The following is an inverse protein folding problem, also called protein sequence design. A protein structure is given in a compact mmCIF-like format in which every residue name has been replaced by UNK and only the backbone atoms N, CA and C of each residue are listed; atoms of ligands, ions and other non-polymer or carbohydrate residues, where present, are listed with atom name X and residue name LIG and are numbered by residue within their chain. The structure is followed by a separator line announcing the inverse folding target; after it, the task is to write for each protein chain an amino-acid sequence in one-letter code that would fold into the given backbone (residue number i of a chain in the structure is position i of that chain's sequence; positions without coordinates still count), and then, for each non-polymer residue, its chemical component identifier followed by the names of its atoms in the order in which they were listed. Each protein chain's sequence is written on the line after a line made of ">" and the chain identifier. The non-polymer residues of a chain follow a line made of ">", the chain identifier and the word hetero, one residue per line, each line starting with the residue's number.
data_IF_973733676813
#
_entry.id   IF_973733676813
#
_cell.length_a   1.000
_cell.length_b   1.000
_cell.length_c   1.000
_cell.angle_alpha   90.00
_cell.angle_beta   90.00
_cell.angle_gamma   90.00
#
_symmetry.space_group_name_H-M   'P 1'
#
loop_
_entity.id
_entity.type
_entity.pdbx_description
1 polymer ?
#
# COMPACT_ATOMS: atom_id res chain seq x y z
N UNK A 1 3.25 16.09 21.00
CA UNK A 1 4.04 15.59 19.83
C UNK A 1 3.38 14.75 18.87
N UNK A 2 3.38 15.00 17.95
CA UNK A 2 2.92 14.04 16.47
C UNK A 2 3.49 13.28 16.57
N UNK A 3 2.01 12.00 15.88
CA UNK A 3 2.43 11.16 14.87
C UNK A 3 3.52 11.35 13.98
N UNK A 4 3.94 12.37 13.40
CA UNK A 4 4.90 12.31 12.70
C UNK A 4 6.20 12.60 13.27
N UNK A 5 6.46 13.37 14.62
CA UNK A 5 7.57 13.51 14.94
C UNK A 5 7.95 11.84 15.71
N UNK A 6 6.82 11.38 15.78
CA UNK A 6 6.98 9.71 17.13
C UNK A 6 7.28 9.03 15.67
N UNK A 7 6.85 8.76 14.76
CA UNK A 7 7.50 8.03 13.35
C UNK A 7 8.80 8.43 13.13
N UNK A 8 8.87 9.65 12.90
CA UNK A 8 10.42 9.94 12.33
C UNK A 8 11.44 9.17 13.83
N UNK A 9 10.77 10.00 14.76
CA UNK A 9 12.30 9.54 16.14
C UNK A 9 12.41 7.92 15.81
N UNK A 10 10.96 6.66 15.41
CA UNK A 10 11.19 5.42 15.07
C UNK A 10 12.08 4.92 14.19
N UNK A 11 11.85 5.64 12.83
CA UNK A 11 12.53 5.38 11.44
C UNK A 11 14.10 6.13 11.46
N UNK A 12 14.60 6.85 12.63
CA UNK A 12 16.02 7.29 13.18
C UNK A 12 16.84 6.20 13.77
N UNK A 13 15.62 5.68 14.74
CA UNK A 13 17.00 4.64 15.84
C UNK A 13 16.86 3.06 15.09
N UNK A 14 15.69 2.80 14.16
CA UNK A 14 16.17 1.57 13.31
C UNK A 14 17.51 1.30 12.89
N UNK A 15 17.65 0.42 13.15
CA UNK A 15 18.75 -0.22 12.45
C UNK A 15 18.94 -0.31 10.92
N UNK A 16 19.56 0.04 9.76
CA UNK A 16 19.50 -0.26 8.68
C UNK A 16 19.31 -1.79 8.24
N UNK A 17 18.53 -1.99 6.96
CA UNK A 17 17.79 -3.40 6.47
C UNK A 17 18.88 -3.20 5.21
N UNK A 18 20.04 -4.30 5.28
CA UNK A 18 21.10 -4.75 4.30
C UNK A 18 19.69 -5.80 3.36
N UNK A 19 19.95 -5.69 1.97
CA UNK A 19 19.44 -6.77 1.32
C UNK A 19 20.61 -6.56 0.26
N UNK A 20 20.50 -8.03 0.10
CA UNK A 20 21.37 -8.56 -1.01
C UNK A 20 21.07 -7.52 -2.83
N UNK A 21 19.59 -8.25 -2.40
CA UNK A 21 18.89 -7.07 -3.90
C UNK A 21 19.37 -5.41 -3.94
N UNK A 22 20.12 -5.02 -3.24
CA UNK A 22 20.00 -3.67 -3.07
C UNK A 22 21.72 -3.62 -4.00
N UNK A 23 22.60 -4.41 -3.15
CA UNK A 23 23.85 -4.74 -3.62
C UNK A 23 24.07 -4.92 -4.84
N UNK A 24 23.49 -5.71 -5.36
CA UNK A 24 22.99 -6.58 -6.76
C UNK A 24 22.91 -5.44 -7.87
N UNK A 25 21.92 -4.31 -7.27
CA UNK A 25 21.29 -3.21 -8.58
C UNK A 25 22.16 -2.41 -8.36
N UNK A 26 22.95 -1.97 -7.14
CA UNK A 26 24.35 -0.74 -7.05
C UNK A 26 24.86 -1.22 -8.17
N UNK A 27 25.58 -2.69 -8.72
CA UNK A 27 26.44 -2.97 -9.47
C UNK A 27 25.88 -2.26 -10.98
N UNK A 28 24.80 -2.29 -11.34
CA UNK A 28 24.11 -1.54 -12.21
C UNK A 28 24.06 -0.65 -12.12
N UNK A 29 24.22 0.74 -11.20
CA UNK A 29 23.84 2.02 -10.91
C UNK A 29 22.32 1.99 -11.08
N UNK A 30 21.69 0.93 -10.35
CA UNK A 30 20.00 1.12 -10.41
C UNK A 30 19.12 1.11 -9.32
N UNK A 31 18.57 1.81 -8.94
CA UNK A 31 17.43 2.37 -7.62
C UNK A 31 16.69 1.32 -7.43
N UNK A 32 16.28 0.60 -6.74
CA UNK A 32 15.05 -0.54 -6.63
C UNK A 32 13.88 0.51 -5.77
N UNK A 33 13.06 0.57 -5.94
CA UNK A 33 11.68 0.62 -5.97
C UNK A 33 10.78 -0.71 -4.76
N UNK A 34 10.98 0.28 -3.38
CA UNK A 34 9.91 -1.25 -2.53
C UNK A 34 8.65 -0.98 -2.49
N UNK A 35 7.85 -1.68 -3.48
CA UNK A 35 6.61 -1.79 -3.17
C UNK A 35 5.79 -2.15 -1.63
N UNK A 36 4.86 -1.80 -1.38
CA UNK A 36 4.32 -2.36 0.15
C UNK A 36 3.99 -3.65 -0.03
N UNK A 37 3.80 -4.71 0.56
CA UNK A 37 3.49 -5.87 0.53
C UNK A 37 1.76 -6.07 0.06
N UNK A 38 1.41 -6.35 -0.41
CA UNK A 38 -0.38 -6.49 -0.64
C UNK A 38 -1.01 -5.49 -1.58
N UNK A 39 0.07 -3.98 -2.39
CA UNK A 39 -0.54 -3.57 -3.24
C UNK A 39 0.01 -4.06 -4.83
N UNK A 40 -0.55 -5.23 -4.75
CA UNK A 40 -0.02 -5.62 -6.34
C UNK A 40 -0.55 -4.20 -7.69
N UNK A 41 -1.86 -3.37 -7.06
CA UNK A 41 -2.83 -2.08 -7.49
C UNK A 41 -1.47 -1.39 -8.09
N UNK A 42 -0.63 -1.24 -7.37
CA UNK A 42 0.69 -0.24 -7.61
C UNK A 42 2.09 -1.12 -8.48
N UNK A 43 1.98 -1.93 -8.72
CA UNK A 43 3.17 -2.19 -9.67
C UNK A 43 3.06 -2.81 -10.81
N UNK A 44 3.21 -1.99 -12.07
CA UNK A 44 3.07 -2.41 -13.40
C UNK A 44 2.91 -3.28 -14.42
N UNK A 45 4.11 -4.22 -13.63
CA UNK A 45 4.42 -5.13 -14.20
C UNK A 45 3.30 -6.78 -14.05
N UNK A 46 2.27 -5.99 -12.82
CA UNK A 46 0.95 -6.79 -12.71
C UNK A 46 -0.08 -6.54 -13.57
N UNK A 47 0.05 -5.46 -14.10
CA UNK A 47 -1.00 -4.83 -15.07
C UNK A 47 -0.75 -5.54 -16.61
N UNK A 48 0.81 -5.42 -16.81
CA UNK A 48 1.62 -5.93 -18.09
C UNK A 48 1.23 -7.62 -17.90
N UNK A 49 1.76 -7.92 -17.00
CA UNK A 49 1.21 -9.63 -16.87
C UNK A 49 -0.84 -10.52 -17.31
N UNK A 50 -1.66 -9.10 -16.47
CA UNK A 50 -3.00 -9.47 -16.81
C UNK A 50 -2.81 -9.20 -18.13
N UNK A 51 -2.36 -8.59 -18.93
CA UNK A 51 -2.75 -8.51 -20.24
C UNK A 51 -2.61 -9.84 -20.56
N UNK A 52 -1.03 -10.17 -20.80
CA UNK A 52 -0.28 -11.45 -21.49
C UNK A 52 -1.22 -12.53 -20.60
N UNK A 53 -1.80 -13.18 -19.82
CA UNK A 53 -2.65 -13.84 -19.28
C UNK A 53 -3.90 -13.75 -19.98
N UNK A 54 -4.18 -13.31 -20.03
CA UNK A 54 -5.68 -12.90 -20.96
C UNK A 54 -5.60 -12.99 -22.76
N UNK A 55 -4.34 -12.43 -23.33
CA UNK A 55 -4.07 -12.81 -24.57
C UNK A 55 -4.00 -14.19 -24.55
N UNK A 56 -3.01 -15.00 -23.85
CA UNK A 56 -2.46 -16.01 -23.87
C UNK A 56 -4.06 -17.07 -23.49
N UNK A 57 -4.90 -16.68 -22.62
CA UNK A 57 -6.33 -17.50 -22.29
C UNK A 57 -7.50 -17.19 -23.90
N UNK A 58 -6.93 -16.22 -24.61
CA UNK A 58 -8.12 -16.20 -25.85
C UNK A 58 -7.63 -16.88 -26.99
N UNK A 59 -6.02 -16.97 -26.78
CA UNK A 59 -5.55 -17.79 -28.12
C UNK A 59 -5.39 -19.07 -27.81
N UNK A 60 -5.39 -19.21 -26.91
CA UNK A 60 -4.79 -20.74 -26.15
C UNK A 60 -5.75 -22.22 -26.63
N UNK A 61 -5.98 -22.66 -27.50
CA UNK A 61 -6.44 -23.64 -28.01
C UNK A 61 -6.36 -24.90 -27.56
N UNK A 62 -4.98 -25.39 -28.23
CA UNK A 62 -4.82 -26.54 -27.41
C UNK A 62 -4.26 -27.17 -25.94
N UNK A 63 -4.00 -26.02 -25.60
CA UNK A 63 -2.96 -26.04 -24.09
C UNK A 63 -2.13 -26.61 -23.92
N UNK A 64 -1.02 -26.41 -24.43
CA UNK A 64 0.29 -27.41 -24.64
C UNK A 64 1.50 -26.12 -24.25
N UNK A 65 2.37 -26.69 -23.64
CA UNK A 65 3.31 -25.40 -23.04
C UNK A 65 3.90 -24.77 -24.34
N UNK A 66 4.40 -25.27 -25.10
CA UNK A 66 5.21 -24.80 -26.25
C UNK A 66 4.04 -23.56 -27.22
N UNK A 67 2.77 -24.09 -27.18
CA UNK A 67 1.97 -22.97 -27.80
C UNK A 67 1.79 -21.67 -27.05
N UNK A 68 2.13 -21.81 -25.74
CA UNK A 68 2.19 -20.78 -24.34
C UNK A 68 3.66 -19.98 -24.35
N UNK A 69 4.49 -20.72 -24.98
CA UNK A 69 5.62 -19.97 -24.81
C UNK A 69 5.62 -18.83 -26.39
N UNK A 70 4.84 -19.26 -27.08
CA UNK A 70 4.84 -18.91 -28.77
C UNK A 70 4.07 -17.59 -27.96
N UNK A 71 2.71 -17.79 -28.08
CA UNK A 71 1.92 -17.19 -27.47
C UNK A 71 2.66 -15.79 -26.64
N UNK A 72 3.16 -15.74 -25.61
CA UNK A 72 3.66 -15.31 -24.90
C UNK A 72 5.39 -14.49 -25.65
N UNK A 73 5.87 -14.68 -26.46
CA UNK A 73 6.88 -14.27 -26.73
C UNK A 73 6.12 -13.55 -28.22
N UNK A 74 5.03 -13.68 -28.48
CA UNK A 74 4.35 -13.09 -30.11
C UNK A 74 3.57 -11.68 -29.38
N UNK A 75 3.15 -11.91 -27.73
CA UNK A 75 2.47 -10.66 -27.44
C UNK A 75 3.16 -9.90 -26.72
N UNK A 76 5.07 -10.42 -26.23
CA UNK A 76 5.90 -9.28 -25.78
C UNK A 76 6.94 -8.88 -26.62
N UNK A 77 6.16 -9.40 -27.89
CA UNK A 77 7.07 -8.94 -29.20
C UNK A 77 6.05 -7.35 -29.76
N UNK A 78 4.99 -7.86 -29.43
CA UNK A 78 3.93 -6.76 -30.07
C UNK A 78 3.77 -4.99 -29.23
N UNK A 79 4.28 -5.92 -28.01
CA UNK A 79 3.92 -4.52 -26.70
C UNK A 79 5.30 -3.39 -27.07
N UNK A 80 4.75 -2.52 -27.02
CA UNK A 80 5.13 -0.91 -27.25
C UNK A 80 5.65 0.04 -26.02
N UNK A 81 6.36 0.87 -26.91
CA UNK A 81 6.44 1.70 -25.04
C UNK A 81 5.09 2.37 -24.98
N UNK A 82 4.33 2.76 -25.76
CA UNK A 82 2.54 3.06 -25.02
C UNK A 82 1.87 2.22 -24.59
N UNK A 83 2.17 1.50 -24.61
CA UNK A 83 1.24 -0.07 -23.28
C UNK A 83 2.36 0.14 -22.24
N UNK A 84 3.44 0.24 -22.22
CA UNK A 84 4.31 0.25 -20.29
C UNK A 84 3.69 1.57 -20.29
N UNK A 85 3.59 3.02 -21.06
CA UNK A 85 3.43 4.18 -20.36
C UNK A 85 2.21 4.23 -19.95
N UNK A 86 0.81 3.34 -20.42
CA UNK A 86 -0.60 3.18 -20.11
C UNK A 86 -0.84 2.73 -18.98
N UNK A 87 0.35 1.78 -18.66
CA UNK A 87 0.39 1.14 -17.42
C UNK A 87 0.93 1.89 -16.36
N UNK A 88 1.74 2.80 -16.62
CA UNK A 88 2.30 3.73 -15.20
C UNK A 88 1.35 4.52 -14.76
N UNK A 89 0.72 5.10 -16.36
CA UNK A 89 -0.56 5.63 -16.31
C UNK A 89 -1.34 5.65 -15.36
N UNK A 90 -2.01 4.43 -15.16
CA UNK A 90 -2.80 3.89 -14.39
C UNK A 90 -2.19 3.68 -13.08
N UNK A 91 -0.99 3.55 -12.63
CA UNK A 91 -0.65 3.31 -11.35
C UNK A 91 -0.57 4.86 -11.05
N UNK A 92 0.05 5.70 -11.82
CA UNK A 92 0.23 7.54 -11.11
C UNK A 92 -1.46 7.63 -10.53
N UNK A 93 -2.61 6.95 -11.25
CA UNK A 93 -4.00 7.32 -11.31
C UNK A 93 -4.46 6.63 -9.50
N UNK A 94 -3.95 5.00 -9.47
CA UNK A 94 -4.10 4.26 -8.23
C UNK A 94 -3.28 5.14 -7.18
N UNK A 95 -1.99 5.43 -7.61
CA UNK A 95 -1.05 6.04 -5.78
C UNK A 95 -1.38 7.43 -5.67
N UNK A 96 -2.41 8.55 -6.16
CA UNK A 96 -3.12 9.41 -6.20
C UNK A 96 -4.82 9.16 -5.58
N UNK A 97 -5.41 8.21 -5.73
CA UNK A 97 -6.02 7.53 -4.56
C UNK A 97 -5.89 6.86 -3.09
N UNK A 98 -4.63 6.45 -3.37
CA UNK A 98 -4.24 5.95 -1.71
C UNK A 98 -3.70 7.13 -0.88
N UNK A 99 -3.13 8.28 -1.62
CA UNK A 99 -2.61 9.84 -1.18
C UNK A 99 -3.66 10.49 -0.62
N UNK A 100 -5.05 10.21 -1.52
CA UNK A 100 -6.13 10.67 -0.65
C UNK A 100 -6.36 10.50 0.59
N UNK A 101 -7.00 9.19 0.32
CA UNK A 101 -7.25 8.44 1.23
C UNK A 101 -6.62 8.46 2.45
N UNK A 102 -5.10 7.96 2.67
CA UNK A 102 -4.42 8.45 3.45
C UNK A 102 -4.49 9.69 3.95
N UNK A 103 -4.53 10.98 3.49
CA UNK A 103 -5.15 12.16 3.80
C UNK A 103 -6.22 12.53 4.94
N UNK A 104 -7.25 11.69 4.72
CA UNK A 104 -8.41 11.76 5.43
C UNK A 104 -8.53 10.84 6.11
N UNK A 105 -7.55 9.82 6.29
CA UNK A 105 -7.67 9.31 7.58
C UNK A 105 -6.72 9.97 8.75
N UNK A 106 -6.02 10.79 8.17
CA UNK A 106 -5.26 11.83 9.18
C UNK A 106 -5.94 12.74 9.59
N UNK A 107 -6.47 13.62 9.04
CA UNK A 107 -7.87 14.60 9.15
C UNK A 107 -8.98 13.97 10.05
N UNK A 108 -9.39 13.07 10.09
CA UNK A 108 -10.44 12.38 11.10
C UNK A 108 -9.96 12.11 11.94
N UNK A 109 -8.21 11.11 12.00
CA UNK A 109 -7.70 11.04 13.26
C UNK A 109 -7.70 12.01 14.42
N UNK A 110 -6.96 13.72 13.88
CA UNK A 110 -6.86 14.66 14.21
C UNK A 110 -8.26 15.30 15.02
N UNK A 111 -9.20 15.58 14.42
CA UNK A 111 -10.73 15.87 14.48
C UNK A 111 -10.69 15.06 15.91
N UNK A 112 -10.73 13.82 15.97
CA UNK A 112 -11.51 12.38 16.99
C UNK A 112 -10.74 12.93 17.90
N UNK A 113 -9.45 13.48 17.75
CA UNK A 113 -8.11 13.53 19.21
C UNK A 113 -8.46 15.11 20.21
N UNK A 114 -8.65 15.96 18.98
CA UNK A 114 -9.21 17.30 19.61
C UNK A 114 -10.88 17.52 20.27
N UNK A 115 -11.25 16.41 19.97
CA UNK A 115 -12.48 16.42 20.42
C UNK A 115 -12.82 15.55 21.79
N UNK A 116 -11.84 14.99 22.29
CA UNK A 116 -11.49 14.75 23.65
C UNK A 116 -10.99 15.09 24.57
N UNK A 117 -10.06 16.54 24.64
CA UNK A 117 -9.60 17.16 25.11
C UNK A 117 -11.36 18.45 25.93
N UNK A 118 -12.82 18.54 25.67
CA UNK A 118 -13.27 18.66 26.04
C UNK A 118 -14.47 18.02 27.12
N UNK A 119 -14.25 16.94 27.40
CA UNK A 119 -14.57 16.39 28.88
C UNK A 119 -14.52 16.90 30.02
N UNK A 120 -14.96 18.15 30.35
CA UNK A 120 -14.55 18.64 32.24
C UNK A 120 -15.22 17.71 32.93
N UNK A 121 -14.13 17.03 33.64
CA UNK A 121 -14.00 16.27 34.79
C UNK A 121 -14.66 17.06 35.91
N UNK A 122 -16.08 17.13 36.27
CA UNK A 122 -16.67 17.77 36.98
C UNK A 122 -16.95 16.69 38.25
N UNK A 123 -15.96 16.93 39.20
CA UNK A 123 -15.44 16.32 40.53
C UNK A 123 -16.69 16.14 41.49
N UNK A 124 -16.93 15.31 41.72
CA UNK A 124 -17.73 14.45 43.00
C UNK A 124 -18.60 15.11 44.10
N UNK A 125 -19.31 14.19 43.79
CA UNK A 125 -20.33 13.89 45.12
C UNK A 125 -20.64 12.90 45.95
N UNK A 126 -19.59 13.01 46.44
CA UNK A 126 -19.40 11.40 47.74
C UNK A 126 -20.84 11.47 48.70
N UNK A 127 -22.14 11.47 48.36
CA UNK A 127 -22.52 10.93 49.93
C UNK A 127 -23.20 9.55 49.96
N UNK A 128 -22.14 9.07 50.18
CA UNK A 128 -22.29 7.62 51.04
C UNK A 128 -23.16 8.33 52.32
N UNK A 129 -24.72 7.76 52.41
CA UNK A 129 -25.71 7.62 53.26
C UNK A 129 -26.06 6.26 53.40
N UNK A 130 -25.84 5.88 54.44
CA UNK A 130 -26.38 4.55 54.93
C UNK A 130 -27.64 4.15 55.21
N UNK A 131 -28.09 3.04 54.46
CA UNK A 131 -29.14 2.32 54.87
C UNK A 131 -29.46 1.18 54.67
N UNK A 132 -29.06 0.52 55.29
CA UNK A 132 -29.37 -1.17 56.16
C UNK A 132 -30.75 -1.41 56.61
N UNK A 133 -31.36 -1.78 55.30
CA UNK A 133 -32.29 -2.69 55.25
C UNK A 133 -32.79 -3.00 54.14
N UNK A 134 -33.95 -4.01 53.56
CA UNK A 134 -34.15 -5.41 54.12
C UNK A 134 -34.99 -6.46 53.33
N UNK A 135 -34.59 -7.62 53.81
CA UNK A 135 -34.96 -8.73 52.87
C UNK A 135 -34.71 -8.96 51.03
#
# INVERSE_FOLDING_TARGET
>A
MTKAELTQSVFTHLPPKEFIVDKVASKYNTEMVKILMKHCVLNPIELGGEGLKNYVRQQNVRFRLDDIEQLCNEWLAACSPEHASAYFAHIYKQEEIFKTADKNVEEIENDLTDSEDDVDDDTLNDNEVDDLTAF
#
